data_IF_028406501661
#
_entry.id   IF_028406501661
#
_cell.length_a   1.000
_cell.length_b   1.000
_cell.length_c   1.000
_cell.angle_alpha   90.00
_cell.angle_beta   90.00
_cell.angle_gamma   90.00
#
_symmetry.space_group_name_H-M   'P 1'
#
loop_
_entity.id
_entity.type
_entity.pdbx_description
1 polymer ?
#
# COMPACT_ATOMS: atom_id res chain seq x y z
N UNK A 1 -29.00 -2.04 -16.56
CA UNK A 1 -27.73 -2.61 -16.78
C UNK A 1 -26.62 -1.79 -16.45
N UNK A 2 -26.10 -2.09 -14.84
CA UNK A 2 -25.43 -1.09 -14.14
C UNK A 2 -24.13 -1.92 -13.29
N UNK A 3 -24.61 -3.18 -13.55
CA UNK A 3 -24.01 -4.29 -11.94
C UNK A 3 -22.60 -4.39 -12.33
N UNK A 4 -21.88 -4.01 -13.70
CA UNK A 4 -20.76 -4.19 -14.04
C UNK A 4 -19.42 -2.58 -13.68
N UNK A 5 -20.33 -1.91 -13.74
CA UNK A 5 -19.47 -0.73 -13.56
C UNK A 5 -19.32 -0.41 -11.57
N UNK A 6 -20.73 -0.44 -11.01
CA UNK A 6 -20.89 -0.53 -9.24
C UNK A 6 -19.74 -1.75 -8.94
N UNK A 7 -19.55 -2.64 -9.55
CA UNK A 7 -18.67 -4.09 -9.10
C UNK A 7 -17.24 -3.48 -9.38
N UNK A 8 -16.46 -2.68 -9.87
CA UNK A 8 -15.55 -1.85 -10.03
C UNK A 8 -14.96 -1.14 -8.82
N UNK A 9 -15.88 -0.05 -8.60
CA UNK A 9 -15.45 0.74 -7.18
C UNK A 9 -14.85 -0.10 -6.10
N UNK A 10 -16.04 -1.06 -6.12
CA UNK A 10 -16.28 -1.94 -4.72
C UNK A 10 -14.40 -2.73 -4.89
N UNK A 11 -14.38 -3.40 -5.56
CA UNK A 11 -12.96 -4.20 -6.25
C UNK A 11 -11.66 -3.39 -6.24
N UNK A 12 -11.76 -2.29 -6.33
CA UNK A 12 -10.84 -0.96 -6.23
C UNK A 12 -10.53 -0.70 -5.01
N UNK A 13 -11.88 -0.57 -4.03
CA UNK A 13 -11.88 -0.39 -2.35
C UNK A 13 -10.83 -1.70 -1.98
N UNK A 14 -11.22 -2.39 -2.55
CA UNK A 14 -11.03 -3.64 -1.62
C UNK A 14 -9.52 -3.59 -1.96
N UNK A 15 -9.25 -3.51 -2.89
CA UNK A 15 -8.01 -3.40 -3.41
C UNK A 15 -7.01 -2.46 -2.63
N UNK A 16 -7.43 -1.40 -2.01
CA UNK A 16 -6.87 0.03 -1.24
C UNK A 16 -7.16 -0.35 -0.26
N UNK A 17 -7.73 -0.94 0.37
CA UNK A 17 -7.76 -1.25 1.93
C UNK A 17 -6.91 -2.68 2.23
N UNK A 18 -6.22 -3.16 1.22
CA UNK A 18 -5.90 -4.23 1.24
C UNK A 18 -3.94 -3.69 1.13
N UNK A 19 -3.90 -2.82 0.22
CA UNK A 19 -2.53 -2.17 0.65
C UNK A 19 -2.22 -1.51 1.82
N UNK A 20 -3.28 -0.44 1.80
CA UNK A 20 -3.27 0.14 3.36
C UNK A 20 -3.13 -0.58 4.57
N UNK A 21 -3.25 -1.41 4.92
CA UNK A 21 -2.96 -3.21 5.97
C UNK A 21 -1.70 -3.35 5.67
N UNK A 22 -1.47 -3.52 4.33
CA UNK A 22 -0.09 -4.19 4.16
C UNK A 22 0.65 -3.05 4.40
N UNK A 23 0.91 -2.10 4.24
CA UNK A 23 1.83 -0.70 4.56
C UNK A 23 1.86 -0.86 6.03
N UNK A 24 0.74 -0.98 6.57
CA UNK A 24 0.28 -0.39 8.16
C UNK A 24 0.97 -1.42 9.07
N UNK A 25 0.74 -2.78 8.24
CA UNK A 25 1.41 -4.09 9.05
C UNK A 25 2.91 -4.03 8.95
N UNK A 26 3.70 -3.52 8.02
CA UNK A 26 5.39 -3.77 7.60
C UNK A 26 5.90 -2.42 8.11
N UNK A 27 5.19 -1.20 7.79
CA UNK A 27 5.90 -0.24 8.57
C UNK A 27 7.02 -0.11 9.75
N UNK A 28 5.78 -0.85 11.16
CA UNK A 28 6.60 -0.73 11.78
C UNK A 28 7.77 -2.52 12.43
N UNK A 29 7.68 -2.69 11.20
CA UNK A 29 8.93 -3.52 11.61
C UNK A 29 10.37 -3.33 11.16
N UNK A 30 11.09 -3.44 11.93
CA UNK A 30 12.45 -2.84 12.39
C UNK A 30 13.72 -4.34 11.87
N UNK A 31 13.85 -4.31 10.46
CA UNK A 31 14.47 -5.37 10.10
C UNK A 31 16.01 -4.97 9.92
N UNK A 32 15.91 -3.69 9.87
CA UNK A 32 17.31 -2.92 10.14
C UNK A 32 17.75 -3.68 11.42
N UNK A 33 17.49 -2.85 12.24
CA UNK A 33 17.11 -2.67 13.79
C UNK A 33 17.63 -4.24 14.32
N UNK A 34 16.60 -5.20 13.96
CA UNK A 34 16.95 -6.88 13.84
C UNK A 34 18.70 -7.05 13.99
N UNK A 35 19.02 -6.71 12.71
CA UNK A 35 20.21 -7.22 12.66
C UNK A 35 21.40 -6.64 13.38
N UNK A 36 21.62 -5.22 14.21
CA UNK A 36 22.21 -5.19 15.43
C UNK A 36 22.92 -5.64 15.99
N UNK A 37 21.57 -6.47 17.00
CA UNK A 37 21.99 -7.65 17.67
C UNK A 37 23.28 -8.56 17.31
N UNK A 38 23.37 -8.92 15.47
CA UNK A 38 24.14 -9.89 14.84
C UNK A 38 25.56 -9.51 15.24
N UNK A 39 26.48 -8.03 15.09
CA UNK A 39 27.56 -7.55 15.15
C UNK A 39 27.85 -7.61 17.05
N UNK A 40 26.88 -7.43 17.63
CA UNK A 40 26.90 -7.85 19.10
C UNK A 40 27.23 -8.78 19.34
N UNK A 41 26.55 -9.56 18.99
CA UNK A 41 26.89 -11.28 19.53
C UNK A 41 28.04 -11.87 18.57
N UNK A 42 28.46 -11.38 17.36
CA UNK A 42 29.51 -12.29 17.15
C UNK A 42 30.84 -11.14 16.50
N UNK A 43 31.54 -10.12 17.77
CA UNK A 43 32.87 -10.00 17.16
C UNK A 43 33.36 -10.39 16.43
N UNK A 44 33.55 -9.73 15.30
CA UNK A 44 35.11 -10.23 14.34
C UNK A 44 34.29 -11.80 13.64
N UNK A 45 33.02 -12.16 13.49
CA UNK A 45 32.62 -12.61 12.91
C UNK A 45 32.62 -12.46 11.08
N UNK A 46 32.73 -13.60 10.41
CA UNK A 46 32.77 -13.42 8.61
C UNK A 46 31.37 -13.33 8.49
N UNK A 47 30.74 -13.12 9.39
CA UNK A 47 28.72 -12.93 9.11
C UNK A 47 28.47 -11.01 9.37
N UNK A 48 29.65 -11.06 10.22
CA UNK A 48 29.22 -9.01 10.69
C UNK A 48 29.21 -7.93 9.49
N UNK A 49 30.23 -8.67 8.38
CA UNK A 49 29.88 -7.46 7.42
C UNK A 49 28.91 -7.52 5.93
N UNK A 50 28.12 -9.06 6.39
CA UNK A 50 27.23 -9.10 5.15
C UNK A 50 25.62 -8.81 6.47
N UNK A 51 25.90 -8.99 7.37
CA UNK A 51 24.92 -8.03 8.62
C UNK A 51 24.79 -6.62 8.52
N UNK A 52 26.14 -6.47 8.47
CA UNK A 52 25.91 -4.56 8.18
C UNK A 52 25.34 -4.30 7.00
N UNK A 53 25.70 -4.50 5.84
CA UNK A 53 25.18 -4.66 4.64
C UNK A 53 23.53 -4.59 4.64
N UNK A 54 23.14 -5.95 5.22
CA UNK A 54 22.09 -6.44 5.01
C UNK A 54 20.77 -5.49 5.42
N UNK A 55 21.80 -4.52 6.92
CA UNK A 55 20.96 -3.72 7.37
C UNK A 55 20.81 -2.10 6.84
N UNK A 56 21.94 -1.95 6.18
CA UNK A 56 21.68 -0.77 5.34
C UNK A 56 20.36 -1.16 4.84
N UNK A 57 20.61 -1.94 3.32
CA UNK A 57 19.72 -2.75 2.67
C UNK A 57 18.07 -2.10 2.76
N UNK A 58 17.59 -2.80 4.04
CA UNK A 58 16.52 -2.90 4.96
C UNK A 58 16.07 -1.90 5.19
N UNK A 59 16.92 -1.36 6.32
CA UNK A 59 16.66 0.45 6.81
C UNK A 59 16.63 1.47 5.41
N UNK A 60 17.00 1.01 4.41
CA UNK A 60 15.91 2.18 3.08
C UNK A 60 14.72 1.24 2.82
N UNK A 61 14.86 0.02 2.09
CA UNK A 61 13.80 -0.77 1.19
C UNK A 61 12.75 -1.33 2.16
N UNK A 62 12.71 -1.31 3.09
CA UNK A 62 11.35 -1.27 4.43
C UNK A 62 10.27 -0.31 3.94
N UNK A 63 10.96 1.15 4.54
CA UNK A 63 10.23 2.05 4.89
C UNK A 63 9.52 2.62 3.31
N UNK A 64 10.91 2.27 2.29
CA UNK A 64 10.03 2.76 1.17
C UNK A 64 9.27 2.24 0.48
N UNK A 65 9.46 0.50 0.28
CA UNK A 65 7.84 -0.32 0.10
C UNK A 65 7.09 0.27 0.51
N UNK A 66 7.00 -0.16 2.17
CA UNK A 66 5.74 0.94 2.98
C UNK A 66 4.96 2.18 2.53
N UNK A 67 6.08 3.07 2.35
CA UNK A 67 4.94 4.35 1.65
C UNK A 67 4.76 3.94 0.09
N UNK A 68 5.49 3.50 -0.44
CA UNK A 68 5.04 2.92 -2.12
C UNK A 68 3.93 2.55 -2.06
N UNK A 69 3.53 1.13 -1.28
CA UNK A 69 2.35 0.76 -0.98
C UNK A 69 1.12 1.70 -0.51
N UNK A 70 1.30 2.18 0.55
CA UNK A 70 0.53 3.30 0.97
C UNK A 70 0.21 3.94 -0.08
N UNK A 71 0.79 4.95 -0.88
CA UNK A 71 0.66 5.91 -2.41
C UNK A 71 -0.27 5.08 -2.99
N UNK A 72 0.16 3.96 -3.07
CA UNK A 72 -0.84 2.99 -4.47
C UNK A 72 -2.12 2.62 -3.54
N UNK A 73 -2.03 2.99 -2.38
CA UNK A 73 -3.71 2.52 -1.72
C UNK A 73 -4.36 3.87 -1.95
N UNK A 74 -4.00 4.65 -1.64
CA UNK A 74 -4.36 6.30 -1.54
C UNK A 74 -4.89 6.48 -3.14
N UNK A 75 -4.29 6.12 -4.53
CA UNK A 75 -4.13 6.26 -5.69
C UNK A 75 -5.60 5.60 -5.86
N UNK A 76 -6.23 4.19 -5.56
CA UNK A 76 -6.75 3.83 -5.53
C UNK A 76 -8.18 4.10 -4.89
N UNK A 77 -8.08 4.63 -3.98
CA UNK A 77 -9.51 5.65 -2.92
C UNK A 77 -9.51 6.67 -3.92
N UNK A 78 -8.64 7.83 -4.79
CA UNK A 78 -8.84 8.73 -5.39
C UNK A 78 -10.53 7.96 -6.65
N UNK A 79 -9.59 6.66 -7.16
CA UNK A 79 -10.19 6.29 -8.55
C UNK A 79 -11.49 5.69 -7.96
N UNK A 80 -11.60 5.40 -6.87
CA UNK A 80 -13.13 4.70 -6.30
C UNK A 80 -13.90 6.25 -6.23
N UNK A 81 -13.30 6.88 -5.28
CA UNK A 81 -14.42 8.49 -5.56
C UNK A 81 -14.54 8.53 -6.98
N UNK A 82 -13.97 8.90 -7.70
CA UNK A 82 -13.92 9.67 -9.39
C UNK A 82 -15.04 8.60 -9.77
N UNK A 83 -15.02 7.36 -9.85
CA UNK A 83 -15.71 6.65 -10.44
C UNK A 83 -17.22 6.62 -9.39
N UNK A 84 -17.67 7.19 -8.83
CA UNK A 84 -18.70 7.51 -7.78
C UNK A 84 -19.36 8.89 -8.31
N UNK A 85 -18.26 9.56 -8.32
CA UNK A 85 -19.13 11.17 -8.22
C UNK A 85 -19.43 11.12 -10.02
N UNK A 86 -19.05 10.12 -10.74
CA UNK A 86 -19.13 9.98 -12.45
C UNK A 86 -20.56 9.01 -12.23
N UNK A 87 -20.84 8.24 -11.54
CA UNK A 87 -22.11 7.67 -11.41
C UNK A 87 -23.40 8.57 -11.21
N UNK A 88 -23.14 9.25 -10.34
CA UNK A 88 -24.06 10.07 -9.38
C UNK A 88 -24.76 11.02 -10.61
N UNK A 89 -23.53 11.53 -11.67
CA UNK A 89 -23.71 12.63 -12.48
C UNK A 89 -25.06 12.15 -13.57
N UNK A 90 -24.36 10.45 -14.22
CA UNK A 90 -24.51 10.03 -14.91
C UNK A 90 -26.73 9.78 -14.85
N UNK A 91 -26.72 8.91 -13.05
CA UNK A 91 -27.62 9.06 -13.03
C UNK A 91 -28.81 10.24 -12.72
N UNK A 92 -28.34 11.32 -12.83
CA UNK A 92 -29.24 12.50 -12.79
C UNK A 92 -29.47 12.90 -13.58
N UNK A 93 -28.38 12.81 -15.09
CA UNK A 93 -28.93 13.49 -16.38
C UNK A 93 -29.85 11.81 -16.63
N UNK A 94 -30.07 11.38 -16.76
CA UNK A 94 -30.91 9.97 -16.96
C UNK A 94 -31.86 10.18 -16.43
N UNK A 95 -32.06 10.62 -15.52
CA UNK A 95 -33.74 11.19 -15.03
C UNK A 95 -33.91 12.50 -15.28
N UNK A 96 -33.41 13.49 -15.29
CA UNK A 96 -33.54 14.60 -15.84
C UNK A 96 -34.27 14.34 -17.66
N UNK A 97 -33.80 13.34 -18.14
CA UNK A 97 -34.07 13.43 -19.89
C UNK A 97 -35.05 12.27 -19.79
N UNK A 98 -35.51 11.40 -18.47
CA UNK A 98 -36.92 10.57 -18.51
C UNK A 98 -37.90 11.64 -18.05
N UNK A 99 -37.72 13.07 -17.80
CA UNK A 99 -38.76 13.67 -17.95
C UNK A 99 -39.28 14.63 -18.89
#
# INVERSE_FOLDING_TARGET
MSAGFEVVPASVGESAGRAHRAAAAVRPVDLAGALSGVAAGLPGGTSVPAAARLSDVWGEAVPKWASDTEAYGGQLDEAARGYRGTEDRAGADVQAAAR
#
